data_IF_001020371002
#
_entry.id   IF_001020371002
#
_cell.length_a   1.000
_cell.length_b   1.000
_cell.length_c   1.000
_cell.angle_alpha   90.00
_cell.angle_beta   90.00
_cell.angle_gamma   90.00
#
_symmetry.space_group_name_H-M   'P 1'
#
loop_
_entity.id
_entity.type
_entity.pdbx_description
1 polymer ?
#
# COMPACT_ATOMS: atom_id res chain seq x y z
N UNK A 1 13.02 2.44 8.86
CA UNK A 1 12.29 1.31 8.09
C UNK A 1 12.41 1.60 6.19
N UNK A 2 12.58 0.45 5.68
CA UNK A 2 12.42 0.65 4.03
C UNK A 2 11.06 0.86 3.80
N UNK A 3 10.45 1.15 2.60
CA UNK A 3 9.05 1.49 2.16
C UNK A 3 9.23 0.83 0.86
N UNK A 4 7.70 0.08 0.85
CA UNK A 4 7.41 -0.48 -0.72
C UNK A 4 5.98 -0.14 -1.03
N UNK A 5 6.48 0.60 -2.62
CA UNK A 5 4.58 1.37 -2.97
C UNK A 5 4.35 0.09 -4.06
N UNK A 6 3.34 -0.39 -3.77
CA UNK A 6 2.64 -1.26 -5.52
C UNK A 6 1.74 -0.35 -6.25
N UNK A 7 2.97 0.01 -7.22
CA UNK A 7 2.26 0.34 -7.80
C UNK A 7 1.79 0.06 -9.67
N UNK A 8 1.60 -1.18 -9.55
CA UNK A 8 1.80 -2.07 -11.37
C UNK A 8 -0.11 -2.11 -10.98
N UNK A 9 -1.19 -1.86 -10.15
CA UNK A 9 -2.14 -1.56 -11.14
C UNK A 9 -2.81 -1.06 -12.12
N UNK A 10 -3.53 -1.61 -12.74
CA UNK A 10 -4.26 -1.33 -14.13
C UNK A 10 -5.86 -0.28 -14.04
N UNK A 11 -5.73 -0.03 -13.06
CA UNK A 11 -7.05 0.88 -12.56
C UNK A 11 -8.21 1.44 -13.46
N UNK A 12 -8.14 -0.14 -13.47
CA UNK A 12 -9.54 -0.61 -14.79
C UNK A 12 -11.15 -0.03 -14.65
N UNK A 13 -11.01 0.68 -13.19
CA UNK A 13 -12.88 1.10 -12.92
C UNK A 13 -12.28 2.83 -13.68
N UNK A 14 -11.23 3.65 -13.97
CA UNK A 14 -11.38 4.69 -14.26
C UNK A 14 -11.29 4.46 -15.53
N UNK A 15 -11.63 4.30 -16.72
CA UNK A 15 -11.62 3.79 -18.04
C UNK A 15 -10.64 4.23 -18.97
N UNK A 16 -10.68 5.49 -19.29
CA UNK A 16 -9.62 5.79 -20.83
C UNK A 16 -8.36 6.49 -19.96
N UNK A 17 -8.65 6.96 -19.10
CA UNK A 17 -7.30 7.96 -17.99
C UNK A 17 -6.33 6.75 -17.86
N UNK A 18 -6.70 5.35 -17.50
CA UNK A 18 -5.82 4.46 -17.29
C UNK A 18 -5.10 3.44 -18.01
N UNK A 19 -5.88 4.21 -19.16
CA UNK A 19 -5.08 3.51 -20.65
C UNK A 19 -3.40 4.25 -20.98
N UNK A 20 -3.72 5.63 -20.50
CA UNK A 20 -2.89 6.21 -21.40
C UNK A 20 -1.90 6.56 -20.33
N UNK A 21 -1.98 6.50 -18.88
CA UNK A 21 -1.13 7.02 -17.46
C UNK A 21 -1.63 6.01 -16.59
N UNK A 22 -0.25 5.38 -15.81
CA UNK A 22 -0.80 4.56 -14.64
C UNK A 22 -1.52 5.61 -13.70
N UNK A 23 -2.79 4.68 -13.13
CA UNK A 23 -3.34 5.34 -11.91
C UNK A 23 -2.44 6.33 -10.84
N UNK A 24 -1.29 5.84 -10.40
CA UNK A 24 -0.24 6.58 -9.43
C UNK A 24 0.22 8.09 -10.30
N UNK A 25 0.23 7.84 -11.76
CA UNK A 25 0.62 9.29 -12.11
C UNK A 25 -0.68 10.47 -12.73
N UNK A 26 -1.89 10.02 -11.78
CA UNK A 26 -2.85 11.06 -11.94
C UNK A 26 -2.26 12.35 -11.24
N UNK A 27 -2.91 13.54 -11.64
CA UNK A 27 -2.02 14.59 -11.68
C UNK A 27 -3.08 15.46 -10.56
N UNK A 28 -2.65 16.05 -9.84
CA UNK A 28 -3.26 16.60 -8.35
C UNK A 28 -2.43 18.19 -8.74
N UNK A 29 -2.98 19.14 -8.39
CA UNK A 29 -2.31 20.38 -8.49
C UNK A 29 -0.88 20.60 -9.64
N UNK A 30 -1.06 19.77 -11.08
CA UNK A 30 0.05 19.31 -11.40
C UNK A 30 1.54 18.34 -11.06
N UNK A 31 1.19 17.91 -9.65
CA UNK A 31 2.39 16.88 -9.96
C UNK A 31 1.27 15.36 -9.04
N UNK A 32 2.07 14.33 -9.78
CA UNK A 32 1.29 13.00 -9.82
C UNK A 32 0.84 12.50 -8.65
N UNK A 33 -0.21 11.45 -8.27
CA UNK A 33 -0.44 11.23 -6.60
C UNK A 33 0.40 10.61 -5.64
N UNK A 34 1.63 9.77 -6.89
CA UNK A 34 2.61 9.08 -5.93
C UNK A 34 3.38 10.45 -4.76
N UNK A 35 3.34 11.48 -6.14
CA UNK A 35 4.48 12.48 -5.58
C UNK A 35 4.23 12.58 -4.00
N UNK A 36 2.70 13.11 -3.68
CA UNK A 36 2.61 13.13 -2.40
C UNK A 36 2.80 11.80 -1.81
N UNK A 37 2.35 11.10 -2.05
CA UNK A 37 2.86 9.71 -0.91
C UNK A 37 4.34 9.99 -0.75
N UNK A 38 5.25 10.08 -1.86
CA UNK A 38 6.56 9.85 -1.47
C UNK A 38 7.25 10.92 -0.70
N UNK A 39 6.68 12.46 -0.75
CA UNK A 39 6.82 13.14 0.18
C UNK A 39 6.22 13.01 1.46
N UNK A 40 5.00 12.53 1.31
CA UNK A 40 4.83 12.37 2.95
C UNK A 40 5.79 11.07 3.69
N UNK A 41 6.09 10.38 2.98
CA UNK A 41 7.61 9.13 3.24
C UNK A 41 8.17 9.75 3.80
N UNK A 42 9.01 10.87 2.80
CA UNK A 42 10.16 11.40 2.92
C UNK A 42 10.34 12.62 4.26
N UNK A 43 8.97 13.45 4.44
CA UNK A 43 8.69 14.16 5.76
C UNK A 43 8.44 13.30 6.69
N UNK A 44 8.39 12.03 7.31
CA UNK A 44 8.81 11.03 8.17
C UNK A 44 10.49 10.36 8.16
N UNK A 45 11.17 10.74 7.10
CA UNK A 45 12.84 10.11 7.45
C UNK A 45 12.82 9.13 6.77
N UNK A 46 11.80 8.46 5.70
CA UNK A 46 11.24 7.12 5.33
C UNK A 46 12.01 7.30 3.93
N UNK A 47 13.02 6.66 3.48
CA UNK A 47 14.11 7.56 2.32
C UNK A 47 14.38 6.16 1.45
N UNK A 48 14.93 4.99 2.28
CA UNK A 48 14.65 3.83 1.14
C UNK A 48 12.98 3.18 0.19
N UNK A 49 13.15 3.34 -0.56
CA UNK A 49 12.21 3.12 -1.24
C UNK A 49 11.75 2.45 -2.36
N UNK A 50 11.09 1.22 -2.88
CA UNK A 50 11.30 0.54 -3.72
C UNK A 50 9.62 0.65 -4.29
N UNK A 51 9.75 0.76 -5.55
CA UNK A 51 8.41 0.88 -6.41
C UNK A 51 8.25 -0.42 -6.73
N UNK A 52 7.57 -0.96 -6.30
CA UNK A 52 6.92 -2.29 -7.86
C UNK A 52 6.08 -1.38 -8.81
N UNK A 53 6.62 -1.29 -9.82
CA UNK A 53 6.21 -0.64 -10.99
C UNK A 53 5.25 -1.40 -11.78
N UNK A 54 4.30 -1.67 -12.01
CA UNK A 54 3.94 -2.55 -13.54
C UNK A 54 3.41 -1.71 -15.00
N UNK A 55 1.95 -2.18 -15.26
CA UNK A 55 1.90 -1.31 -16.45
C UNK A 55 2.66 0.41 -16.29
N UNK A 56 2.75 0.72 -17.38
CA UNK A 56 3.56 2.08 -18.05
C UNK A 56 4.37 1.94 -17.12
N UNK A 57 5.27 1.14 -16.29
CA UNK A 57 6.41 1.91 -15.06
C UNK A 57 7.32 2.54 -15.41
N UNK A 58 7.65 2.76 -16.88
CA UNK A 58 8.35 3.74 -17.58
C UNK A 58 8.53 4.89 -16.97
N UNK A 59 6.64 5.33 -17.34
CA UNK A 59 6.16 6.53 -16.86
C UNK A 59 6.36 7.49 -15.59
N UNK A 60 6.63 6.07 -14.80
CA UNK A 60 7.23 6.39 -12.97
C UNK A 60 8.32 6.52 -12.76
N UNK A 61 9.30 5.93 -13.42
CA UNK A 61 10.43 6.21 -13.89
C UNK A 61 11.27 7.21 -13.91
N UNK A 62 10.56 7.61 -15.07
CA UNK A 62 11.09 8.91 -15.70
C UNK A 62 10.43 9.53 -14.94
N UNK A 63 9.69 10.39 -14.40
CA UNK A 63 9.17 11.42 -13.18
C UNK A 63 10.14 11.16 -11.80
N UNK A 64 10.01 9.84 -11.76
CA UNK A 64 10.57 10.39 -10.14
C UNK A 64 12.34 9.97 -9.95
N UNK A 65 12.78 9.27 -11.05
CA UNK A 65 14.69 9.03 -11.22
C UNK A 65 14.58 8.03 -10.01
N UNK A 66 15.93 8.49 -9.91
CA UNK A 66 16.21 7.89 -8.37
C UNK A 66 15.55 8.17 -7.39
N UNK A 67 15.62 8.98 -7.30
CA UNK A 67 14.28 10.21 -5.78
C UNK A 67 15.19 11.01 -5.22
N UNK A 68 16.66 11.26 -5.54
CA UNK A 68 17.38 12.24 -5.11
C UNK A 68 17.04 13.62 -4.84
N UNK A 69 16.73 13.98 -6.33
CA UNK A 69 15.57 15.24 -6.72
C UNK A 69 14.94 15.55 -5.29
N UNK A 70 14.44 14.36 -4.80
CA UNK A 70 12.54 14.43 -3.69
C UNK A 70 13.53 14.34 -2.28
N UNK A 71 14.66 14.04 -2.61
CA UNK A 71 14.92 13.57 -0.38
C UNK A 71 15.59 12.72 -0.54
N UNK A 72 14.90 11.33 -1.57
CA UNK A 72 14.54 9.67 -1.38
C UNK A 72 15.79 9.12 -2.25
N UNK A 73 15.68 7.68 -2.18
CA UNK A 73 16.55 6.79 -2.70
C UNK A 73 15.39 5.53 -3.43
N UNK A 74 15.34 5.65 -4.79
CA UNK A 74 14.40 5.02 -5.70
C UNK A 74 14.85 4.04 -6.38
N UNK A 75 14.39 2.69 -5.48
CA UNK A 75 14.71 1.66 -6.66
C UNK A 75 13.45 0.96 -6.99
N UNK A 76 13.25 0.02 -8.24
CA UNK A 76 12.10 0.03 -9.44
C UNK A 76 12.29 -1.99 -8.71
N UNK A 77 11.20 -2.14 -9.25
CA UNK A 77 10.74 -4.01 -9.05
C UNK A 77 9.78 -3.72 -10.46
N UNK A 78 10.56 -3.76 -11.88
CA UNK A 78 9.78 -3.73 -12.50
C UNK A 78 8.82 -4.95 -13.19
N UNK A 79 7.41 -5.53 -12.86
CA UNK A 79 6.52 -6.14 -13.23
C UNK A 79 6.89 -5.84 -14.95
N UNK A 80 7.30 -7.04 -15.78
CA UNK A 80 7.08 -7.64 -17.16
C UNK A 80 5.83 -7.26 -17.76
N UNK A 81 5.80 -8.08 -18.81
CA UNK A 81 4.15 -7.90 -19.95
C UNK A 81 3.00 -9.08 -18.76
N UNK A 82 3.58 -10.05 -17.74
CA UNK A 82 2.64 -10.07 -16.68
C UNK A 82 2.71 -9.87 -15.62
N UNK A 83 1.32 -9.12 -15.12
CA UNK A 83 0.81 -8.81 -14.09
C UNK A 83 0.91 -10.37 -13.00
N UNK A 84 1.96 -9.85 -11.65
CA UNK A 84 1.69 -11.01 -10.60
C UNK A 84 0.95 -10.31 -9.61
N UNK A 85 0.09 -9.85 -9.81
CA UNK A 85 -0.62 -9.11 -8.44
C UNK A 85 0.27 -8.56 -7.49
N UNK A 86 -0.46 -8.24 -6.50
CA UNK A 86 0.01 -6.94 -5.47
C UNK A 86 1.14 -8.16 -4.88
N UNK A 87 1.33 -9.41 -4.06
CA UNK A 87 1.70 -10.52 -3.34
C UNK A 87 2.62 -10.56 -4.46
N UNK A 88 2.34 -11.17 -5.83
CA UNK A 88 3.20 -11.89 -6.82
C UNK A 88 4.90 -10.27 -7.06
N UNK A 89 4.00 -9.25 -7.04
CA UNK A 89 4.92 -7.87 -7.17
C UNK A 89 6.23 -8.06 -5.81
N UNK A 90 5.79 -8.19 -4.34
CA UNK A 90 6.01 -8.44 -3.96
C UNK A 90 7.34 -9.38 -4.01
N UNK A 91 6.98 -10.47 -3.97
CA UNK A 91 8.03 -11.89 -4.14
C UNK A 91 8.86 -11.39 -5.27
N UNK A 92 8.79 -10.65 -6.04
CA UNK A 92 9.95 -10.50 -7.14
C UNK A 92 10.96 -9.03 -6.69
N UNK A 93 10.01 -8.11 -5.56
CA UNK A 93 10.98 -7.29 -5.16
C UNK A 93 11.97 -7.85 -4.10
N UNK A 94 11.74 -9.09 -3.83
CA UNK A 94 12.33 -10.03 -2.39
C UNK A 94 13.52 -9.27 -2.32
N UNK A 95 14.60 -9.40 -3.61
CA UNK A 95 16.04 -9.37 -3.32
C UNK A 95 16.66 -8.06 -3.05
N UNK A 96 15.62 -6.63 -3.57
CA UNK A 96 16.06 -5.76 -2.83
C UNK A 96 15.43 -5.55 -1.33
N UNK A 97 14.51 -6.07 -0.89
CA UNK A 97 13.69 -5.96 0.75
C UNK A 97 14.83 -5.97 1.48
N UNK A 98 14.36 -5.19 2.93
CA UNK A 98 15.13 -5.11 4.30
C UNK A 98 14.59 -6.51 4.90
N UNK A 99 15.06 -6.93 6.16
CA UNK A 99 14.61 -7.47 6.75
C UNK A 99 13.21 -7.62 7.12
N UNK A 100 12.64 -6.33 7.19
CA UNK A 100 11.00 -6.06 7.19
C UNK A 100 10.98 -5.10 6.62
N UNK A 101 9.90 -4.62 6.03
CA UNK A 101 9.57 -2.86 5.26
C UNK A 101 8.27 -2.79 5.56
N UNK A 102 8.16 -2.04 5.28
CA UNK A 102 6.80 -0.96 5.27
C UNK A 102 6.26 -1.23 3.85
N UNK A 103 4.43 -1.43 3.67
CA UNK A 103 4.40 -1.76 2.41
C UNK A 103 2.83 -0.93 1.89
N UNK A 104 3.07 0.00 0.99
CA UNK A 104 2.47 1.11 0.90
C UNK A 104 1.11 0.46 -0.53
N UNK A 105 0.22 0.48 -0.47
CA UNK A 105 -0.85 0.31 -2.06
C UNK A 105 -0.65 2.26 -2.63
N UNK A 106 -0.40 1.75 -3.58
CA UNK A 106 0.40 3.27 -4.40
C UNK A 106 -0.81 3.82 -4.70
N UNK A 107 -1.73 3.61 -4.18
CA UNK A 107 -3.70 4.42 -4.82
C UNK A 107 -4.41 4.96 -3.81
N UNK A 108 -3.34 4.54 -2.45
CA UNK A 108 -4.03 5.27 -0.98
C UNK A 108 -2.76 6.26 -1.12
N UNK A 109 -3.20 7.30 -0.18
CA UNK A 109 -2.88 8.42 0.81
C UNK A 109 -3.33 8.16 2.50
N UNK A 110 -2.08 8.16 2.73
CA UNK A 110 -2.23 7.67 4.36
C UNK A 110 -1.58 8.51 5.40
N UNK A 111 -1.96 9.49 5.81
CA UNK A 111 -1.19 10.49 6.51
C UNK A 111 -1.41 10.38 7.83
N UNK A 112 -0.62 9.17 8.35
CA UNK A 112 -0.57 8.74 9.83
C UNK A 112 1.30 8.83 10.52
N UNK A 113 1.10 8.94 11.87
CA UNK A 113 3.33 8.78 11.89
C UNK A 113 3.26 6.92 11.63
N UNK A 114 4.19 6.75 10.62
CA UNK A 114 4.88 5.50 10.43
C UNK A 114 5.62 5.10 11.37
N UNK A 115 6.52 5.90 12.23
CA UNK A 115 7.24 5.41 13.51
C UNK A 115 6.47 5.15 14.51
N UNK A 116 5.33 5.48 14.82
CA UNK A 116 4.54 4.60 15.75
C UNK A 116 4.18 3.02 15.37
N UNK A 117 3.59 3.08 13.84
CA UNK A 117 3.55 1.78 13.77
C UNK A 117 4.59 0.92 13.58
N UNK A 118 5.74 1.53 12.89
CA UNK A 118 6.73 0.85 13.28
C UNK A 118 7.09 0.29 14.61
N UNK A 119 7.61 0.98 15.86
CA UNK A 119 7.60 0.92 16.99
C UNK A 119 6.62 0.13 17.45
N UNK A 120 5.28 -0.07 17.32
CA UNK A 120 4.37 -0.80 17.85
C UNK A 120 5.02 -2.39 16.96
N UNK A 121 4.96 -2.33 15.42
CA UNK A 121 5.22 -3.37 15.16
C UNK A 121 6.14 -4.45 16.08
N UNK A 122 7.58 -3.67 16.08
CA UNK A 122 8.78 -4.35 16.95
C UNK A 122 8.57 -4.57 18.15
N UNK A 123 7.64 -4.16 18.58
CA UNK A 123 7.13 -4.25 20.30
C UNK A 123 6.42 -5.93 20.30
N UNK A 124 5.46 -6.07 19.33
CA UNK A 124 4.78 -7.30 19.08
C UNK A 124 5.48 -8.28 18.74
N UNK A 125 6.45 -8.60 18.11
CA UNK A 125 6.94 -10.10 17.85
C UNK A 125 6.80 -10.70 16.79
N UNK A 126 5.71 -10.38 15.96
CA UNK A 126 4.71 -11.09 15.20
C UNK A 126 5.31 -10.47 13.43
N UNK A 127 5.39 -11.74 12.63
CA UNK A 127 5.33 -10.92 11.38
C UNK A 127 5.18 -10.73 10.70
N UNK A 128 4.00 -9.53 10.69
CA UNK A 128 3.30 -8.83 10.39
C UNK A 128 2.10 -7.96 11.02
N UNK A 129 2.33 -6.62 10.82
CA UNK A 129 1.13 -5.80 11.57
C UNK A 129 0.58 -4.94 10.54
N UNK A 130 -0.48 -4.71 10.13
CA UNK A 130 -1.80 -4.55 8.91
C UNK A 130 -2.04 -2.56 9.96
N UNK A 131 -2.06 -2.34 9.17
CA UNK A 131 -2.92 -0.81 9.29
C UNK A 131 -4.32 -1.34 9.51
N UNK A 132 -5.37 -0.41 10.19
CA UNK A 132 -6.84 -0.88 9.81
C UNK A 132 -7.37 0.13 10.43
N UNK A 133 -8.23 1.07 9.42
CA UNK A 133 -8.61 2.20 9.46
C UNK A 133 -10.49 1.96 10.61
N UNK A 134 -10.48 2.74 11.77
CA UNK A 134 -11.91 2.77 12.63
C UNK A 134 -12.60 3.32 12.08
N UNK A 135 -13.66 2.59 10.90
CA UNK A 135 -14.59 3.36 10.40
C UNK A 135 -15.87 4.04 11.16
N UNK A 136 -15.64 4.75 11.65
CA UNK A 136 -15.98 5.88 12.40
C UNK A 136 -17.13 6.84 11.22
N UNK A 137 -16.35 7.34 10.50
CA UNK A 137 -16.28 8.23 10.00
C UNK A 137 -16.43 7.30 8.17
N UNK A 138 -17.58 7.33 7.42
CA UNK A 138 -17.68 6.57 6.23
C UNK A 138 -16.86 7.02 5.06
N UNK A 139 -15.43 6.81 4.55
CA UNK A 139 -14.64 5.94 3.69
C UNK A 139 -15.02 6.22 1.98
N UNK A 140 -16.13 5.27 1.95
CA UNK A 140 -17.07 4.57 0.82
C UNK A 140 -16.43 3.57 1.17
N UNK A 141 -15.67 2.74 1.52
CA UNK A 141 -15.66 1.64 1.86
C UNK A 141 -15.86 0.88 3.19
N UNK A 142 -16.02 -0.35 2.49
CA UNK A 142 -16.88 -1.58 3.03
C UNK A 142 -15.87 -1.97 4.24
N UNK A 143 -16.05 -2.24 5.63
CA UNK A 143 -15.61 -2.63 6.15
C UNK A 143 -14.95 -4.43 5.67
N UNK A 144 -13.86 -4.22 6.26
CA UNK A 144 -13.43 -5.77 5.43
C UNK A 144 -12.32 -6.77 6.34
N UNK A 145 -12.33 -6.32 7.57
CA UNK A 145 -11.82 -6.86 8.29
C UNK A 145 -12.26 -7.23 9.80
N UNK A 146 -12.24 -8.23 10.83
CA UNK A 146 -12.79 -8.68 11.20
C UNK A 146 -10.99 -8.76 12.32
N UNK A 147 -11.62 -8.47 13.61
CA UNK A 147 -9.96 -8.70 14.59
C UNK A 147 -10.57 -9.41 16.28
N UNK A 148 -9.68 -10.08 16.69
CA UNK A 148 -9.99 -10.94 18.01
C UNK A 148 -9.73 -9.66 19.06
N UNK A 149 -9.78 -10.01 20.43
CA UNK A 149 -9.46 -9.37 21.54
C UNK A 149 -7.78 -8.76 21.69
N UNK A 150 -7.27 -9.96 21.23
CA UNK A 150 -5.69 -9.34 20.95
C UNK A 150 -5.65 -8.31 19.71
N UNK A 151 -6.19 -7.79 18.79
CA UNK A 151 -5.88 -7.20 18.01
C UNK A 151 -5.38 -8.17 16.61
N UNK A 152 -5.74 -9.64 16.77
CA UNK A 152 -4.79 -10.48 15.67
C UNK A 152 -6.40 -10.37 14.60
N UNK A 153 -5.98 -10.33 13.29
CA UNK A 153 -6.54 -10.14 11.88
C UNK A 153 -7.03 -11.61 12.21
N UNK A 154 -8.55 -11.93 12.32
CA UNK A 154 -8.75 -13.16 12.08
C UNK A 154 -9.58 -13.42 10.94
N UNK A 155 -9.93 -12.33 10.08
CA UNK A 155 -10.41 -12.46 8.58
C UNK A 155 -10.11 -11.20 8.07
N UNK A 156 -10.13 -11.60 6.47
CA UNK A 156 -9.89 -10.42 5.55
C UNK A 156 -11.10 -10.55 4.73
N UNK A 157 -12.25 -10.11 4.16
CA UNK A 157 -13.71 -10.28 3.65
C UNK A 157 -13.63 -9.02 2.65
N UNK A 158 -12.87 -9.15 1.16
CA UNK A 158 -12.77 -8.24 0.13
C UNK A 158 -14.17 -7.63 -0.23
N UNK A 159 -15.11 -8.35 0.19
CA UNK A 159 -16.93 -8.05 -0.43
C UNK A 159 -17.53 -7.24 0.74
N UNK A 160 -16.80 -7.22 1.81
CA UNK A 160 -17.50 -6.61 3.15
C UNK A 160 -18.94 -6.99 3.29
N UNK A 161 -19.08 -8.59 2.96
CA UNK A 161 -20.45 -8.98 3.79
C UNK A 161 -20.62 -9.16 4.81
N UNK A 162 -19.64 -10.11 5.64
CA UNK A 162 -19.68 -10.39 7.28
C UNK A 162 -19.94 -9.13 7.88
N UNK A 163 -21.46 -9.45 8.69
CA UNK A 163 -21.36 -8.47 9.99
C UNK A 163 -20.44 -8.23 11.30
N UNK A 164 -19.51 -9.24 10.92
CA UNK A 164 -18.15 -9.46 11.92
C UNK A 164 -17.13 -8.41 11.51
N UNK A 165 -17.75 -8.16 10.38
CA UNK A 165 -15.90 -6.75 9.74
C UNK A 165 -16.55 -5.39 10.37
N UNK A 166 -15.39 -5.06 11.39
CA UNK A 166 -15.94 -3.92 11.88
C UNK A 166 -14.96 -2.41 11.66
N UNK A 167 -13.27 -3.13 10.96
CA UNK A 167 -12.47 -2.03 10.57
C UNK A 167 -12.30 -2.26 8.45
N UNK A 168 -11.72 -1.31 8.10
CA UNK A 168 -11.17 -1.34 7.08
C UNK A 168 -9.94 -1.06 6.82
N UNK A 169 -9.15 -1.71 5.73
CA UNK A 169 -7.81 -2.46 5.50
C UNK A 169 -7.17 -1.18 4.81
N UNK A 170 -6.52 -0.35 5.53
CA UNK A 170 -6.43 1.12 4.85
C UNK A 170 -4.91 1.19 4.20
N UNK A 171 -4.62 0.14 3.25
CA UNK A 171 -3.55 0.21 2.15
C UNK A 171 -2.25 0.55 2.91
N UNK A 172 -2.14 -0.50 4.11
CA UNK A 172 -0.37 -0.14 4.72
C UNK A 172 -0.12 -1.64 5.59
N UNK A 173 0.91 -1.83 5.47
CA UNK A 173 1.18 -3.41 6.16
C UNK A 173 3.04 -3.44 6.65
N UNK A 174 3.44 -3.46 7.44
CA UNK A 174 4.47 -4.44 8.05
C UNK A 174 4.89 -5.73 7.76
N UNK A 175 5.89 -5.86 6.79
CA UNK A 175 6.08 -7.41 6.65
C UNK A 175 7.49 -8.08 7.02
N UNK A 176 8.07 -8.91 7.46
CA UNK A 176 8.98 -9.49 7.21
C UNK A 176 8.87 -10.33 5.96
N UNK A 177 10.49 -10.07 5.96
CA UNK A 177 10.95 -10.52 4.33
C UNK A 177 10.58 -12.24 4.82
N UNK A 178 10.42 -12.96 5.47
CA UNK A 178 10.57 -14.43 4.93
C UNK A 178 9.48 -15.11 4.96
N UNK A 179 8.32 -13.77 5.10
CA UNK A 179 7.04 -13.94 4.95
C UNK A 179 6.57 -14.55 2.99
N UNK A 180 7.61 -13.71 2.10
CA UNK A 180 7.35 -14.42 0.74
C UNK A 180 8.37 -15.56 0.61
N UNK A 181 8.87 -16.16 1.15
CA UNK A 181 9.23 -17.43 1.01
C UNK A 181 8.26 -18.58 0.74
N UNK A 182 7.12 -18.47 1.09
CA UNK A 182 5.77 -19.08 0.52
C UNK A 182 5.42 -19.39 -0.57
N UNK A 183 5.92 -17.64 -0.97
CA UNK A 183 4.93 -16.83 -2.38
C UNK A 183 5.53 -17.80 -3.52
N UNK A 184 5.57 -18.40 -4.43
CA UNK A 184 6.14 -18.92 -5.56
C UNK A 184 6.41 -17.97 -6.21
N UNK A 185 7.50 -17.91 -7.15
CA UNK A 185 8.39 -16.94 -8.17
C UNK A 185 7.18 -17.23 -9.33
N UNK A 186 6.72 -15.75 -9.66
CA UNK A 186 6.04 -15.68 -10.90
C UNK A 186 4.87 -16.01 -11.57
N UNK A 187 4.09 -16.41 -10.17
CA UNK A 187 2.89 -16.18 -9.80
C UNK A 187 1.59 -15.37 -9.69
N UNK A 188 1.04 -15.02 -10.37
CA UNK A 188 0.02 -14.11 -9.89
C UNK A 188 -0.60 -14.70 -8.51
N UNK A 189 -0.70 -13.62 -7.60
CA UNK A 189 -0.96 -13.80 -6.53
C UNK A 189 -1.42 -12.04 -5.57
N UNK A 190 -2.56 -11.63 -5.07
CA UNK A 190 -2.93 -11.05 -4.55
C UNK A 190 -1.96 -10.64 -2.94
N UNK A 191 -1.92 -9.77 -2.69
CA UNK A 191 -1.93 -9.88 -0.78
C UNK A 191 -2.77 -10.21 -0.26
N UNK A 192 -4.06 -9.72 -0.57
CA UNK A 192 -4.87 -9.90 0.41
C UNK A 192 -6.10 -12.28 0.37
N UNK A 193 -5.30 -12.30 -0.80
CA UNK A 193 -5.99 -13.97 -1.10
C UNK A 193 -4.39 -15.35 -0.72
N UNK A 194 -3.29 -14.57 -0.89
CA UNK A 194 -2.44 -15.04 -0.93
C UNK A 194 -1.75 -14.82 0.67
N UNK A 195 -0.80 -13.68 1.27
CA UNK A 195 0.32 -13.13 1.85
C UNK A 195 -0.75 -13.27 3.37
N UNK A 196 -1.81 -12.58 3.10
CA UNK A 196 -2.73 -12.23 4.49
C UNK A 196 -3.51 -13.38 4.81
N UNK A 197 -4.15 -13.81 3.74
CA UNK A 197 -4.59 -15.16 4.39
C UNK A 197 -3.71 -16.51 4.81
N UNK A 198 -2.50 -16.50 4.29
CA UNK A 198 -1.21 -17.53 4.90
C UNK A 198 -1.18 -17.10 6.59
N UNK A 199 -1.00 -15.80 6.66
CA UNK A 199 -0.63 -15.01 8.05
C UNK A 199 -1.88 -14.79 9.13
N UNK A 200 -2.83 -15.23 8.46
CA UNK A 200 -4.11 -15.04 9.59
C UNK A 200 -4.49 -16.64 9.72
N UNK A 201 -3.86 -17.74 9.05
CA UNK A 201 -3.85 -19.41 9.04
C UNK A 201 -2.79 -19.56 10.33
N UNK A 202 -1.87 -18.62 10.12
CA UNK A 202 -0.88 -18.67 10.96
C UNK A 202 -0.88 -18.22 12.54
N UNK A 203 -1.59 -16.99 12.76
CA UNK A 203 -1.86 -16.14 13.73
C UNK A 203 -0.97 -15.18 13.82
N UNK A 204 -0.48 -14.81 13.08
CA UNK A 204 0.75 -14.05 12.80
C UNK A 204 0.62 -12.42 11.83
N UNK A 205 -0.66 -12.24 11.94
CA UNK A 205 -1.25 -10.82 11.13
C UNK A 205 -1.55 -9.89 12.58
N UNK A 206 -1.21 -9.50 13.14
CA UNK A 206 -1.88 -8.13 13.94
C UNK A 206 -2.22 -6.85 13.27
N UNK A 207 -2.91 -6.19 13.86
CA UNK A 207 -3.66 -4.99 13.86
C UNK A 207 -3.00 -3.34 14.66
N UNK A 208 -3.11 -2.59 13.74
CA UNK A 208 -2.85 -1.07 14.27
C UNK A 208 -3.66 -0.65 13.83
N UNK A 209 -4.50 -0.48 14.97
CA UNK A 209 -6.53 0.53 14.62
C UNK A 209 -5.80 1.85 15.04
N UNK A 210 -6.34 2.97 13.44
CA UNK A 210 -6.32 4.26 13.71
C UNK A 210 -7.06 4.85 13.71
N UNK A 211 -7.57 5.99 13.67
CA UNK A 211 -8.89 6.70 13.33
C UNK A 211 -8.59 8.30 12.30
N UNK A 212 -7.62 8.17 11.94
CA UNK A 212 -6.96 9.31 10.86
C UNK A 212 -7.36 8.32 9.50
N UNK A 213 -8.24 9.14 8.71
CA UNK A 213 -8.75 8.52 7.61
C UNK A 213 -7.64 8.82 6.72
N UNK A 214 -7.72 7.91 5.71
CA UNK A 214 -7.33 7.48 4.68
C UNK A 214 -7.55 8.35 3.23
N UNK A 215 -7.12 7.99 2.27
CA UNK A 215 -7.76 9.00 1.17
C UNK A 215 -7.59 8.09 -0.31
N UNK A 216 -8.11 7.18 -0.73
CA UNK A 216 -7.46 6.90 -1.95
C UNK A 216 -8.12 7.23 -3.36
N UNK A 217 -7.33 7.21 -4.17
CA UNK A 217 -8.42 7.57 -5.72
C UNK A 217 -8.60 7.10 -6.82
N UNK A 218 -9.17 5.98 -6.39
CA UNK A 218 -10.11 4.65 -7.35
C UNK A 218 -11.37 5.27 -8.14
N UNK A 219 -11.94 6.09 -7.95
CA UNK A 219 -13.40 6.94 -8.29
C UNK A 219 -13.22 8.64 -8.40
N UNK A 220 -13.52 8.75 -10.02
CA UNK A 220 -13.45 10.47 -9.45
C UNK A 220 -14.12 10.94 -8.68
N UNK A 221 -15.02 10.99 -7.65
CA UNK A 221 -15.48 11.14 -6.45
C UNK A 221 -14.32 11.26 -5.06
N UNK A 222 -13.46 9.89 -5.30
CA UNK A 222 -12.25 9.77 -4.33
C UNK A 222 -11.34 10.80 -4.97
N UNK A 223 -10.92 10.78 -6.15
CA UNK A 223 -10.07 11.96 -6.79
C UNK A 223 -10.23 13.30 -6.31
N UNK A 224 -11.56 13.89 -6.29
CA UNK A 224 -12.01 15.29 -5.82
C UNK A 224 -12.11 15.30 -4.71
N UNK A 225 -12.15 14.47 -3.52
CA UNK A 225 -12.08 14.28 -2.26
C UNK A 225 -10.35 14.48 -1.80
N UNK A 226 -9.47 13.63 -2.82
CA UNK A 226 -7.98 13.97 -2.42
C UNK A 226 -7.47 15.40 -3.18
N UNK A 227 -7.92 15.77 -4.34
CA UNK A 227 -7.67 17.21 -4.93
C UNK A 227 -8.23 18.43 -3.36
N UNK A 228 -8.77 18.39 -2.45
CA UNK A 228 -9.26 19.23 -1.56
C UNK A 228 -8.47 19.08 -0.32
N UNK A 229 -7.43 17.96 -0.41
CA UNK A 229 -6.72 17.63 1.02
C UNK A 229 -5.46 18.08 0.61
N UNK A 230 -4.94 17.93 -0.77
CA UNK A 230 -3.90 18.17 -0.99
C UNK A 230 -3.61 19.88 -1.62
N UNK A 231 -2.41 20.57 -1.12
CA UNK A 231 -2.32 22.21 -1.33
C UNK A 231 -1.88 22.09 -2.84
N UNK A 232 -2.22 22.98 -3.49
CA UNK A 232 -1.41 24.09 -4.60
C UNK A 232 0.23 24.33 -4.02
N UNK A 233 0.79 23.35 -4.58
CA UNK A 233 2.40 23.83 -4.92
C UNK A 233 3.31 24.25 -5.57
N UNK A 234 3.24 25.52 -5.25
CA UNK A 234 4.29 26.27 -5.84
C UNK A 234 5.36 25.75 -6.71
#
# INVERSE_FOLDING_TARGET
MQAVILAGGLGTRLGELTRAMPKVMIPFHGKPFLYYVVRLLENQGIKDIVICAGYLGEQVRDFFGDGREMGVDIKYSEEGKKLLGTGGALKRARDMLDSYFLVLNGDTYLPIDYHEVEERYLQLGRKALMVVYNNEVDTGVRNNIALDNDKMVVRYDREGVSPELNYVEAGAVILRKEVLDFVPGGVPISLEDGIYRYLIEQGELAAHIIRQRFYDIGTPEQQQVFEGVVKKVP
#
